data_IF_607440047757
#
_entry.id   IF_607440047757
#
_cell.length_a   1.000
_cell.length_b   1.000
_cell.length_c   1.000
_cell.angle_alpha   90.00
_cell.angle_beta   90.00
_cell.angle_gamma   90.00
#
_symmetry.space_group_name_H-M   'P 1'
#
loop_
_entity.id
_entity.type
_entity.pdbx_description
1 polymer ?
#
# COMPACT_ATOMS: atom_id res chain seq x y z
N UNK A 1 1.35 -5.31 1.94
CA UNK A 1 0.15 -5.51 1.04
C UNK A 1 -1.18 -4.99 2.43
N UNK A 2 -1.73 -4.16 2.02
CA UNK A 2 -3.23 -3.90 2.53
C UNK A 2 -4.16 -4.72 1.96
N UNK A 3 -4.28 -5.73 2.38
CA UNK A 3 -5.75 -6.39 2.17
C UNK A 3 -7.18 -6.17 2.42
N UNK A 4 -7.71 -4.90 1.35
CA UNK A 4 -8.63 -4.36 1.87
C UNK A 4 -10.06 -5.05 2.50
N UNK A 5 -10.53 -6.48 2.48
CA UNK A 5 -11.57 -7.49 2.38
C UNK A 5 -11.39 -7.75 3.98
N UNK A 6 -10.12 -8.03 4.49
CA UNK A 6 -9.94 -8.93 5.64
C UNK A 6 -9.39 -7.44 7.13
N UNK A 7 -9.50 -5.72 6.45
CA UNK A 7 -9.02 -5.17 7.17
C UNK A 7 -7.57 -5.27 7.81
N UNK A 8 -6.51 -5.77 6.79
CA UNK A 8 -5.09 -6.16 7.46
C UNK A 8 -4.50 -5.82 6.38
N UNK A 9 -3.16 -5.12 7.39
CA UNK A 9 -1.98 -5.00 6.43
C UNK A 9 -0.99 -6.41 6.62
N UNK A 10 -0.38 -6.81 5.53
CA UNK A 10 0.71 -7.62 5.77
C UNK A 10 2.10 -6.97 5.55
N UNK A 11 2.90 -7.34 6.32
CA UNK A 11 4.45 -6.57 6.48
C UNK A 11 5.41 -8.08 5.90
N UNK A 12 5.56 -7.76 4.66
CA UNK A 12 6.65 -9.00 3.60
C UNK A 12 8.33 -8.81 4.04
N UNK A 13 8.77 -9.89 4.32
CA UNK A 13 9.95 -9.44 3.74
C UNK A 13 10.71 -10.58 3.00
N UNK A 14 11.65 -10.62 2.45
CA UNK A 14 12.60 -11.39 0.75
C UNK A 14 13.31 -12.54 1.82
N UNK A 15 12.93 -13.66 1.89
CA UNK A 15 14.06 -14.76 2.42
C UNK A 15 14.21 -15.65 1.35
N UNK A 16 15.63 -15.47 1.11
CA UNK A 16 15.58 -16.52 -0.15
C UNK A 16 15.14 -16.16 -1.36
N UNK A 17 15.02 -15.02 -1.91
CA UNK A 17 13.93 -14.29 -3.49
C UNK A 17 12.52 -14.56 -3.15
N UNK A 18 12.11 -15.28 -1.96
CA UNK A 18 10.76 -15.70 -1.72
C UNK A 18 10.19 -14.82 -0.54
N UNK A 19 8.92 -13.85 -0.98
CA UNK A 19 7.91 -13.07 -0.42
C UNK A 19 7.37 -14.12 0.78
N UNK A 20 7.61 -13.50 1.96
CA UNK A 20 7.28 -14.19 3.70
C UNK A 20 6.45 -13.20 4.27
N UNK A 21 5.10 -13.86 4.49
CA UNK A 21 4.84 -12.44 5.62
C UNK A 21 5.19 -12.95 6.42
N UNK A 22 5.76 -12.07 7.44
CA UNK A 22 6.63 -12.16 8.88
C UNK A 22 5.76 -11.59 10.46
N UNK A 23 4.56 -10.37 9.85
CA UNK A 23 4.17 -9.83 10.82
C UNK A 23 2.86 -9.49 9.95
N UNK A 24 1.04 -9.49 10.51
CA UNK A 24 0.26 -8.29 10.15
C UNK A 24 -0.82 -8.02 11.27
N UNK A 25 -1.49 -6.77 10.60
CA UNK A 25 -1.61 -5.66 11.63
C UNK A 25 -3.19 -5.41 10.89
N UNK A 26 -3.82 -5.07 12.06
CA UNK A 26 -5.28 -4.93 11.77
C UNK A 26 -5.11 -3.27 11.05
N UNK A 27 -6.39 -2.81 10.23
CA UNK A 27 -6.12 -1.86 9.82
C UNK A 27 -7.71 -1.41 9.44
N UNK A 28 -7.98 0.27 9.55
CA UNK A 28 -9.39 0.53 9.16
C UNK A 28 -8.69 1.93 7.70
N UNK A 29 -9.82 1.28 6.79
CA UNK A 29 -9.66 2.34 5.17
C UNK A 29 -10.81 3.04 5.38
N UNK A 30 -10.91 3.86 4.51
CA UNK A 30 -12.09 4.88 4.01
C UNK A 30 -13.49 4.43 4.27
N UNK A 31 -14.49 5.71 4.66
CA UNK A 31 -15.32 5.42 5.31
C UNK A 31 -16.30 4.99 3.87
N UNK A 32 -16.04 5.11 2.53
CA UNK A 32 -16.75 4.70 1.40
C UNK A 32 -15.96 3.30 0.58
N UNK A 33 -14.80 2.42 1.60
CA UNK A 33 -14.02 1.51 0.82
C UNK A 33 -13.47 1.79 -0.01
N UNK A 34 -12.81 1.23 -0.79
CA UNK A 34 -11.48 1.27 -1.29
C UNK A 34 -12.08 1.60 -2.78
N UNK A 35 -11.15 1.92 -3.53
CA UNK A 35 -11.48 2.16 -5.29
C UNK A 35 -11.46 3.69 -4.97
N UNK A 36 -10.76 4.60 -4.56
CA UNK A 36 -10.44 6.17 -4.12
C UNK A 36 -10.42 6.72 -6.08
N UNK A 37 -11.26 7.45 -6.53
CA UNK A 37 -10.86 7.87 -7.98
C UNK A 37 -10.83 9.61 -7.44
N UNK A 38 -11.57 9.93 -6.72
CA UNK A 38 -11.78 12.00 -6.64
C UNK A 38 -11.73 12.62 -5.72
N UNK A 39 -10.95 13.43 -5.01
CA UNK A 39 -10.38 14.31 -4.01
C UNK A 39 -12.06 14.56 -3.09
N UNK A 40 -12.04 13.98 -1.84
CA UNK A 40 -13.14 13.68 -1.01
C UNK A 40 -14.35 12.52 -1.25
N UNK A 41 -13.89 11.66 -1.76
CA UNK A 41 -14.69 10.27 -2.26
C UNK A 41 -14.82 9.41 -0.97
N UNK A 42 -13.59 10.07 0.21
CA UNK A 42 -13.55 9.12 1.53
C UNK A 42 -13.45 7.30 1.10
N UNK A 43 -12.56 7.07 -0.07
CA UNK A 43 -12.18 6.39 -0.46
C UNK A 43 -11.06 5.49 -0.14
N UNK A 44 -10.11 4.24 -0.01
CA UNK A 44 -8.85 4.24 -0.07
C UNK A 44 -8.43 3.71 -1.26
N UNK A 45 -7.69 4.06 -1.64
CA UNK A 45 -6.57 4.04 -2.72
C UNK A 45 -6.56 2.43 -2.89
N UNK A 46 -6.63 2.35 -4.76
CA UNK A 46 -5.72 0.43 -5.05
C UNK A 46 -5.27 0.82 -6.25
N UNK A 47 -4.01 0.27 -5.75
CA UNK A 47 -2.59 0.27 -6.37
C UNK A 47 -1.84 0.12 -6.05
N UNK A 48 -0.67 -0.18 -6.82
CA UNK A 48 0.81 -0.54 -6.21
C UNK A 48 1.87 1.38 -5.92
N UNK A 49 1.86 1.71 -4.43
CA UNK A 49 2.92 2.91 -4.18
C UNK A 49 3.87 2.68 -3.28
N UNK A 50 5.11 3.23 -3.27
CA UNK A 50 5.70 3.66 -2.10
C UNK A 50 5.81 4.72 -1.24
N UNK A 51 6.30 4.47 0.10
CA UNK A 51 6.45 5.39 1.31
C UNK A 51 7.40 6.31 0.90
N UNK A 52 7.12 7.37 0.81
CA UNK A 52 7.98 8.57 0.66
C UNK A 52 8.52 9.54 1.73
N UNK A 53 8.32 9.31 2.99
CA UNK A 53 8.43 9.66 4.11
C UNK A 53 8.03 9.78 5.71
N UNK A 54 8.66 10.06 6.24
CA UNK A 54 7.64 9.71 7.55
C UNK A 54 7.48 11.51 7.88
N UNK A 55 6.11 11.24 8.71
CA UNK A 55 5.92 12.78 10.12
C UNK A 55 5.86 12.13 11.48
N UNK A 56 6.27 12.75 11.58
CA UNK A 56 5.93 12.64 13.57
C UNK A 56 4.80 12.80 14.29
N UNK A 57 4.40 12.60 15.07
CA UNK A 57 3.30 12.59 15.55
C UNK A 57 2.35 13.94 16.20
N UNK A 58 4.03 14.43 16.37
CA UNK A 58 4.03 16.09 17.38
C UNK A 58 3.94 17.24 16.05
N UNK A 59 4.02 17.09 15.01
CA UNK A 59 4.06 17.49 13.86
C UNK A 59 2.88 17.48 13.36
N UNK A 60 2.00 16.65 14.03
CA UNK A 60 0.28 16.34 13.31
C UNK A 60 -0.91 16.37 13.95
N UNK A 61 -2.20 16.67 13.80
CA UNK A 61 -3.09 16.78 14.51
C UNK A 61 -3.26 15.47 15.25
N UNK A 62 -3.69 15.57 16.42
CA UNK A 62 -3.79 14.17 17.48
C UNK A 62 -4.65 13.36 16.80
N UNK A 63 -5.30 13.02 15.82
CA UNK A 63 -6.18 12.05 15.06
C UNK A 63 -5.00 10.73 14.39
N UNK A 64 -3.99 11.85 14.15
CA UNK A 64 -2.74 11.11 13.78
C UNK A 64 -2.07 10.23 14.41
N UNK A 65 -2.08 10.61 15.65
CA UNK A 65 -1.54 9.56 16.86
C UNK A 65 0.13 9.60 16.36
N UNK A 66 0.33 8.15 16.91
CA UNK A 66 2.23 7.94 16.54
C UNK A 66 2.36 8.99 15.44
N UNK A 67 2.22 9.02 14.31
CA UNK A 67 2.86 9.39 13.34
C UNK A 67 2.25 9.50 11.98
N UNK A 68 2.72 9.47 10.66
CA UNK A 68 2.09 9.30 9.55
C UNK A 68 3.53 9.08 8.77
N UNK A 69 3.38 7.80 7.61
CA UNK A 69 3.98 7.03 6.36
C UNK A 69 3.41 7.62 5.26
N UNK A 70 3.67 8.91 4.72
CA UNK A 70 2.95 9.13 3.13
C UNK A 70 3.30 8.67 2.03
N UNK A 71 2.45 7.95 1.17
CA UNK A 71 2.57 7.35 0.17
C UNK A 71 2.50 8.04 -1.39
N UNK A 72 3.07 8.41 -2.41
CA UNK A 72 2.90 8.83 -3.88
C UNK A 72 1.74 8.29 -4.33
N UNK A 73 0.71 8.69 -3.47
CA UNK A 73 -1.01 8.63 -4.21
C UNK A 73 -1.02 10.53 -4.54
N UNK A 74 -1.35 10.69 -5.67
CA UNK A 74 -1.65 10.04 -7.10
C UNK A 74 -0.18 9.40 -7.47
N UNK A 75 0.14 8.41 -8.13
CA UNK A 75 1.03 8.38 -8.99
C UNK A 75 0.75 8.51 -10.32
N UNK A 76 1.76 8.05 -11.45
CA UNK A 76 2.14 8.52 -12.53
C UNK A 76 0.55 7.84 -13.47
N UNK A 77 0.12 6.39 -13.03
CA UNK A 77 -1.18 5.39 -13.49
C UNK A 77 -2.10 6.31 -12.67
N UNK A 78 -2.17 6.74 -11.50
CA UNK A 78 -3.64 7.20 -11.19
C UNK A 78 -3.71 8.85 -11.90
N UNK A 79 -2.90 9.64 -12.02
CA UNK A 79 -2.72 10.52 -13.23
C UNK A 79 -3.46 10.43 -13.99
N UNK A 80 -2.68 9.14 -15.42
CA UNK A 80 -3.06 8.78 -16.29
C UNK A 80 -4.25 8.57 -16.83
N UNK A 81 -5.40 8.14 -15.50
CA UNK A 81 -6.60 7.82 -15.06
C UNK A 81 -7.42 8.68 -14.63
N UNK A 82 -6.94 10.00 -14.99
CA UNK A 82 -7.52 11.35 -14.31
C UNK A 82 -8.11 11.24 -12.57
N UNK A 83 -7.72 10.35 -11.42
CA UNK A 83 -7.82 9.92 -10.57
C UNK A 83 -7.12 11.39 -9.48
N UNK A 84 -7.83 12.01 -8.84
CA UNK A 84 -7.34 13.20 -7.63
C UNK A 84 -7.41 13.28 -6.71
N UNK A 85 -7.09 14.29 -5.95
CA UNK A 85 -6.43 14.27 -4.20
C UNK A 85 -5.12 14.14 -4.09
N UNK A 86 -5.14 13.50 -2.93
CA UNK A 86 -3.88 13.74 -2.20
C UNK A 86 -3.64 13.12 -0.57
N UNK A 87 -2.92 13.33 -0.03
CA UNK A 87 -2.85 13.00 1.34
C UNK A 87 -3.18 11.59 2.05
N UNK A 88 -3.11 10.37 1.16
CA UNK A 88 -3.21 9.25 1.63
C UNK A 88 -1.99 8.39 2.67
N UNK A 89 -1.88 8.05 3.40
CA UNK A 89 -1.09 8.23 4.63
C UNK A 89 -1.66 6.73 5.05
N UNK A 90 -0.41 5.97 6.03
CA UNK A 90 -0.43 4.95 6.66
C UNK A 90 0.02 5.63 7.63
N UNK A 91 -1.30 5.35 9.05
CA UNK A 91 -0.72 6.33 10.36
C UNK A 91 -1.24 5.76 11.31
N UNK A 92 -1.35 6.38 12.30
CA UNK A 92 -1.81 5.41 14.33
C UNK A 92 -3.29 6.50 14.06
N UNK A 93 -4.01 6.05 15.33
CA UNK A 93 -4.93 6.63 15.40
C UNK A 93 -4.88 7.81 16.57
N UNK A 94 -5.94 8.02 17.20
CA UNK A 94 -6.08 8.92 18.50
C UNK A 94 -5.86 8.28 19.90
N UNK A 95 -5.07 9.42 20.24
CA UNK A 95 -3.87 8.06 21.78
C UNK A 95 -5.63 7.75 22.66
N UNK A 96 -6.48 8.41 22.58
CA UNK A 96 -7.57 7.52 23.58
C UNK A 96 -7.73 6.32 22.79
N UNK A 97 -8.00 5.76 21.08
CA UNK A 97 -8.37 5.12 20.82
C UNK A 97 -7.45 3.72 20.69
N UNK A 98 -8.32 2.17 21.12
CA UNK A 98 -6.98 1.62 20.54
C UNK A 98 -6.91 1.06 19.27
N UNK A 99 -8.37 1.53 18.41
CA UNK A 99 -8.48 1.07 17.52
C UNK A 99 -9.61 1.29 16.48
N UNK A 100 -9.84 1.72 15.40
CA UNK A 100 -11.08 2.70 14.25
C UNK A 100 -11.79 1.14 14.20
N UNK A 101 -12.91 1.48 13.75
CA UNK A 101 -13.85 0.56 12.86
C UNK A 101 -13.23 0.41 11.82
N UNK A 102 -13.42 -0.50 11.06
CA UNK A 102 -13.03 -1.18 9.98
C UNK A 102 -12.83 -0.26 8.46
N UNK A 103 -14.28 0.71 8.39
CA UNK A 103 -14.16 1.56 7.88
C UNK A 103 -14.51 3.06 8.20
N UNK A 104 -13.71 3.63 8.14
CA UNK A 104 -13.61 5.29 9.31
C UNK A 104 -12.55 6.22 9.31
N UNK A 105 -11.80 5.95 7.86
CA UNK A 105 -11.35 7.41 7.62
C UNK A 105 -12.01 7.87 6.54
N UNK A 106 -11.30 9.25 6.11
CA UNK A 106 -11.59 9.88 4.84
C UNK A 106 -10.26 9.16 3.68
N UNK A 107 -10.08 7.68 3.80
CA UNK A 107 -9.08 7.46 1.99
C UNK A 107 -7.64 7.23 2.91
N UNK A 108 -7.26 7.27 4.26
CA UNK A 108 -6.37 6.87 4.83
C UNK A 108 -6.41 5.63 5.33
N UNK A 109 -5.13 4.69 5.15
CA UNK A 109 -4.72 3.28 6.14
C UNK A 109 -4.25 3.84 7.75
N UNK A 110 -5.39 3.50 8.67
CA UNK A 110 -5.08 4.10 10.32
C UNK A 110 -5.09 2.68 10.57
N UNK A 111 -3.65 2.75 12.09
CA UNK A 111 -3.52 1.38 12.60
C UNK A 111 -3.74 1.45 14.10
N UNK A 112 -3.54 1.10 15.32
CA UNK A 112 -3.13 0.97 16.36
C UNK A 112 -1.95 2.04 16.42
N UNK A 113 -1.96 2.95 17.14
CA UNK A 113 -0.41 3.30 17.78
C UNK A 113 0.55 2.22 18.32
N UNK A 114 -0.09 1.47 18.67
CA UNK A 114 1.07 0.48 19.26
C UNK A 114 1.42 -0.47 18.06
N UNK A 115 0.45 -0.87 17.12
CA UNK A 115 0.93 -1.34 15.52
C UNK A 115 1.80 -0.30 14.46
N UNK A 116 1.40 0.67 14.86
CA UNK A 116 2.01 1.69 13.82
C UNK A 116 3.34 1.73 14.36
N UNK A 117 3.81 1.83 15.43
CA UNK A 117 5.43 2.20 15.98
C UNK A 117 5.73 1.18 15.73
N UNK A 118 5.37 -0.25 15.94
CA UNK A 118 5.73 -1.79 15.62
C UNK A 118 6.23 -1.75 13.69
N UNK A 119 4.85 -1.73 13.40
CA UNK A 119 5.33 -1.52 11.59
C UNK A 119 6.42 0.02 11.37
N UNK A 120 6.62 0.84 11.89
CA UNK A 120 7.55 1.83 11.33
C UNK A 120 8.51 1.61 12.36
N UNK A 121 9.24 0.59 12.96
CA UNK A 121 10.45 0.11 13.15
C UNK A 121 11.21 -0.79 12.76
N UNK A 122 10.13 -1.79 12.24
CA UNK A 122 10.32 -2.91 11.70
C UNK A 122 10.91 -2.13 9.98
N UNK A 123 10.28 -1.42 10.12
CA UNK A 123 10.37 -1.15 8.24
C UNK A 123 12.04 -0.49 8.14
N UNK A 124 12.84 0.03 9.54
CA UNK A 124 13.95 0.61 9.26
C UNK A 124 13.55 1.45 8.50
N UNK A 125 14.99 1.36 7.09
CA UNK A 125 14.53 2.96 6.08
C UNK A 125 13.68 2.88 5.24
N UNK A 126 12.42 3.37 5.79
CA UNK A 126 11.29 3.37 5.37
C UNK A 126 10.95 4.05 3.94
N UNK A 127 11.49 4.91 3.67
CA UNK A 127 11.13 5.38 2.22
C UNK A 127 11.66 4.33 1.08
N UNK A 128 10.82 4.60 0.04
CA UNK A 128 10.69 3.25 -0.69
C UNK A 128 10.38 1.77 -1.04
N UNK A 129 9.83 1.82 0.51
CA UNK A 129 9.40 0.57 0.97
C UNK A 129 7.88 0.61 0.09
N UNK A 130 7.41 -0.16 -0.52
CA UNK A 130 6.14 -0.82 -1.28
C UNK A 130 4.85 -0.68 -0.76
N UNK A 131 4.15 -0.42 -0.96
CA UNK A 131 2.67 -0.04 -0.38
C UNK A 131 2.22 -0.62 -1.60
N UNK A 132 1.93 -1.91 -1.65
CA UNK A 132 0.07 -2.63 -2.36
C UNK A 132 -1.16 -2.40 -1.48
N UNK A 133 -1.95 -1.61 -1.88
CA UNK A 133 -3.53 -2.16 -1.49
C UNK A 133 -4.29 -2.73 -2.58
N UNK A 134 -4.90 -3.46 -2.08
CA UNK A 134 -5.45 -4.38 -3.32
C UNK A 134 -6.71 -5.12 -2.29
N UNK A 135 -8.45 -4.96 -3.15
CA UNK A 135 -9.50 -5.10 -2.92
C UNK A 135 -9.67 -6.45 -3.12
N UNK A 136 -9.05 -7.34 -3.52
CA UNK A 136 -9.37 -8.95 -4.00
C UNK A 136 -8.06 -9.66 -4.24
N UNK A 137 -6.95 -9.35 -3.05
CA UNK A 137 -5.75 -10.13 -2.87
C UNK A 137 -6.07 -11.55 -3.21
N UNK A 138 -5.00 -12.49 -3.74
CA UNK A 138 -5.14 -13.58 -4.27
C UNK A 138 -4.21 -14.27 -3.37
N UNK A 139 -4.35 -15.17 -2.68
CA UNK A 139 -3.39 -16.01 -1.84
C UNK A 139 -2.98 -17.17 -3.02
N UNK A 140 -1.96 -17.37 -3.04
CA UNK A 140 -1.46 -18.46 -3.78
C UNK A 140 -0.27 -19.14 -3.55
N UNK A 141 -0.01 -20.49 -3.49
CA UNK A 141 1.26 -21.71 -3.78
C UNK A 141 2.04 -20.55 -3.82
N UNK A 142 3.18 -20.68 -3.72
CA UNK A 142 4.40 -20.45 -4.08
C UNK A 142 5.15 -20.68 -5.29
N UNK A 143 5.38 -22.22 -5.58
CA UNK A 143 5.08 -23.27 -6.73
C UNK A 143 4.28 -22.19 -8.16
N UNK A 144 2.55 -22.04 -7.45
CA UNK A 144 1.72 -20.92 -8.90
C UNK A 144 2.66 -19.87 -9.17
N UNK A 145 3.17 -19.02 -8.32
CA UNK A 145 3.35 -17.85 -8.46
C UNK A 145 4.90 -17.93 -9.16
N UNK A 146 5.47 -18.60 -9.55
CA UNK A 146 6.49 -18.82 -10.59
C UNK A 146 6.10 -19.06 -11.94
N UNK A 147 4.69 -19.76 -12.20
CA UNK A 147 4.32 -19.80 -13.44
C UNK A 147 3.59 -18.59 -13.99
N UNK A 148 2.89 -17.66 -12.95
CA UNK A 148 2.51 -16.07 -13.08
C UNK A 148 3.66 -15.06 -13.44
N UNK A 149 4.70 -15.43 -12.76
CA UNK A 149 5.95 -14.86 -13.19
C UNK A 149 6.92 -14.79 -14.46
N UNK A 150 6.90 -15.82 -14.34
CA UNK A 150 7.39 -16.39 -16.20
C UNK A 150 6.74 -15.38 -17.09
N UNK A 151 5.43 -15.43 -17.26
CA UNK A 151 4.72 -14.57 -17.92
C UNK A 151 5.12 -13.47 -18.68
N UNK A 152 4.79 -12.40 -17.81
CA UNK A 152 5.22 -10.83 -17.87
C UNK A 152 6.48 -11.20 -18.58
N UNK A 153 7.79 -11.74 -17.69
CA UNK A 153 9.11 -11.27 -18.39
C UNK A 153 9.20 -12.15 -19.64
N UNK A 154 8.70 -13.57 -20.14
CA UNK A 154 8.69 -13.26 -21.18
C UNK A 154 8.06 -12.20 -22.15
N UNK A 155 6.96 -11.80 -21.93
CA UNK A 155 6.63 -10.94 -22.63
C UNK A 155 7.42 -9.30 -22.95
N UNK A 156 8.00 -8.96 -21.73
CA UNK A 156 9.59 -8.18 -21.85
C UNK A 156 10.38 -8.45 -22.58
N UNK A 157 10.88 -9.56 -22.43
CA UNK A 157 11.71 -10.23 -23.37
C UNK A 157 11.85 -10.17 -24.90
N UNK A 158 10.27 -10.91 -24.99
CA UNK A 158 10.12 -10.58 -26.45
C UNK A 158 9.57 -9.05 -27.27
N UNK A 159 9.23 -8.23 -26.36
CA UNK A 159 9.14 -6.99 -26.82
C UNK A 159 10.70 -6.31 -26.58
N UNK A 160 11.27 -6.67 -25.97
CA UNK A 160 12.94 -5.75 -26.00
C UNK A 160 14.02 -6.46 -26.74
N UNK A 161 13.34 -8.07 -27.43
CA UNK A 161 14.13 -8.16 -28.68
C UNK A 161 13.25 -7.71 -29.87
N UNK A 162 12.43 -7.59 -30.03
CA UNK A 162 11.57 -6.79 -30.96
C UNK A 162 12.05 -5.33 -31.25
N UNK A 163 12.08 -4.72 -30.50
CA UNK A 163 12.88 -2.79 -29.86
C UNK A 163 14.12 -3.38 -30.80
N UNK A 164 14.93 -4.65 -29.96
CA UNK A 164 16.50 -4.15 -31.04
C UNK A 164 16.31 -4.72 -32.77
N UNK A 165 15.47 -5.83 -32.98
CA UNK A 165 15.53 -5.54 -34.64
C UNK A 165 14.75 -4.78 -35.42
N UNK A 166 14.18 -3.43 -34.43
CA UNK A 166 13.91 -2.49 -35.43
C UNK A 166 12.54 -2.37 -35.64
N UNK A 167 11.42 -3.58 -35.03
CA UNK A 167 10.23 -3.89 -35.48
C UNK A 167 9.41 -2.72 -34.99
N UNK A 168 8.58 -2.13 -36.07
CA UNK A 168 7.71 -0.94 -35.54
C UNK A 168 6.41 -1.53 -35.91
N UNK A 169 5.70 -2.01 -34.99
CA UNK A 169 4.52 -2.33 -34.65
C UNK A 169 3.68 -1.79 -33.68
#
# INVERSE_FOLDING_TARGET
LVGVPASRLYLFEYLNDRPVAVQDYYVSIGYQGAGKEQEGDRRTTIGIYHITGYIPGQSLHERYGYGALPINYPNSLDKSRARSGHGIWLHGTEPSWVNRSPLATDGCVSLSNLDFESLYKQLGKHTQTRVIIDDKPAWLPFEDLVGIRERPLGKLLDWTAAWNRGDKN
#
